data_IF_773831664146
#
_entry.id   IF_773831664146
#
_cell.length_a   1.000
_cell.length_b   1.000
_cell.length_c   1.000
_cell.angle_alpha   90.00
_cell.angle_beta   90.00
_cell.angle_gamma   90.00
#
_symmetry.space_group_name_H-M   'P 1'
#
loop_
_entity.id
_entity.type
_entity.pdbx_description
1 polymer ?
#
# COMPACT_ATOMS: atom_id res chain seq x y z
N UNK A 1 5.11 1.28 6.35
CA UNK A 1 4.45 0.04 5.89
C UNK A 1 3.16 0.42 5.20
N UNK A 2 3.19 -0.29 3.92
CA UNK A 2 1.93 -0.06 3.11
C UNK A 2 0.50 -0.55 3.77
N UNK A 3 -0.75 0.05 3.28
CA UNK A 3 -1.72 0.01 4.01
C UNK A 3 -2.46 -1.00 3.49
N UNK A 4 -3.59 -1.71 3.91
CA UNK A 4 -4.44 -3.23 3.90
C UNK A 4 -5.59 -2.65 3.02
N UNK A 5 -5.94 -3.92 2.25
CA UNK A 5 -6.99 -3.85 1.56
C UNK A 5 -8.43 -3.49 1.81
N UNK A 6 -9.38 -2.98 1.57
CA UNK A 6 -10.93 -3.34 2.43
C UNK A 6 -11.32 -4.40 2.28
N UNK A 7 -12.70 -4.98 2.55
CA UNK A 7 -13.09 -5.85 2.56
C UNK A 7 -15.00 -5.56 2.28
N UNK A 8 -15.42 -6.65 1.98
CA UNK A 8 -16.73 -6.53 1.65
C UNK A 8 -18.23 -7.20 2.65
N UNK A 9 -19.34 -7.27 2.45
CA UNK A 9 -20.12 -8.40 3.38
C UNK A 9 -20.61 -9.54 2.45
N UNK A 10 -21.18 -10.44 2.77
CA UNK A 10 -21.71 -11.37 2.12
C UNK A 10 -23.27 -11.36 1.18
N UNK A 11 -23.57 -11.32 0.15
CA UNK A 11 -24.23 -10.33 -1.01
C UNK A 11 -24.48 -9.28 -1.43
N UNK A 12 -23.23 -8.09 -0.81
CA UNK A 12 -22.69 -7.11 -1.26
C UNK A 12 -21.84 -7.39 -2.93
N UNK A 13 -22.36 -6.64 -3.55
CA UNK A 13 -22.31 -6.58 -4.58
C UNK A 13 -21.04 -5.57 -5.66
N UNK A 14 -19.92 -5.33 -4.54
CA UNK A 14 -18.79 -4.76 -5.27
C UNK A 14 -17.22 -5.16 -4.36
N UNK A 15 -16.58 -5.12 -5.50
CA UNK A 15 -15.06 -5.11 -5.03
C UNK A 15 -14.52 -4.86 -4.36
N UNK A 16 -13.66 -4.27 -3.07
CA UNK A 16 -13.50 -3.61 -2.76
C UNK A 16 -11.98 -2.51 -2.55
N UNK A 17 -11.43 -1.40 -2.06
CA UNK A 17 -10.17 -0.79 -2.70
C UNK A 17 -9.54 -2.03 -2.64
N UNK A 18 -8.22 -1.47 -3.32
CA UNK A 18 -6.43 -2.08 -2.64
C UNK A 18 -5.70 -1.11 -1.96
N UNK A 19 -5.27 -1.33 -0.82
CA UNK A 19 -4.79 -1.18 -0.18
C UNK A 19 -3.40 0.16 -1.20
N UNK A 20 -3.29 1.28 -0.11
CA UNK A 20 -1.74 2.43 -0.92
C UNK A 20 -0.56 1.42 -0.74
N UNK A 21 0.52 2.16 -0.68
CA UNK A 21 1.94 1.97 -1.07
C UNK A 21 2.40 2.51 0.69
N UNK A 22 3.20 2.26 1.49
CA UNK A 22 3.99 3.59 1.84
C UNK A 22 4.62 4.23 1.12
N UNK A 23 4.89 5.62 1.43
CA UNK A 23 5.92 6.61 0.85
C UNK A 23 6.94 5.57 0.66
N UNK A 24 7.73 6.22 -0.13
CA UNK A 24 9.13 6.08 -0.02
C UNK A 24 9.80 7.37 -0.74
N UNK A 25 11.27 7.29 0.22
CA UNK A 25 11.70 8.45 0.58
C UNK A 25 13.51 8.03 0.40
N UNK A 26 14.09 8.71 -0.80
CA UNK A 26 15.52 8.57 -0.66
C UNK A 26 16.17 10.19 -0.70
N UNK A 27 17.17 9.73 -0.31
CA UNK A 27 18.11 11.32 0.22
C UNK A 27 19.50 11.00 0.68
N UNK A 28 20.08 12.63 1.23
CA UNK A 28 21.25 11.58 1.89
C UNK A 28 21.46 12.82 3.11
N UNK A 29 21.46 12.05 3.93
CA UNK A 29 21.95 12.86 5.42
C UNK A 29 23.33 12.98 5.68
N UNK A 30 23.48 14.09 6.38
CA UNK A 30 25.16 14.56 7.05
C UNK A 30 24.43 13.91 8.64
N UNK A 31 25.63 12.44 8.85
CA UNK A 31 25.43 12.14 10.25
C UNK A 31 26.48 12.65 10.94
N UNK A 32 26.22 13.34 11.91
CA UNK A 32 27.43 13.61 13.08
C UNK A 32 27.72 12.04 13.79
N UNK A 33 28.62 12.49 14.99
CA UNK A 33 28.74 11.29 15.83
C UNK A 33 27.63 11.05 16.83
N UNK A 34 26.75 10.53 16.88
CA UNK A 34 25.26 10.16 17.25
C UNK A 34 24.91 9.36 16.99
N UNK A 35 23.64 8.66 18.04
CA UNK A 35 22.63 7.70 17.95
C UNK A 35 21.26 7.83 17.02
N UNK A 36 20.58 7.58 16.19
CA UNK A 36 19.67 7.83 15.47
C UNK A 36 18.93 6.22 15.47
N UNK A 37 17.50 6.77 15.98
CA UNK A 37 16.66 5.86 15.79
C UNK A 37 16.02 5.07 14.33
N UNK A 38 16.01 4.01 14.49
CA UNK A 38 15.52 3.07 13.15
C UNK A 38 14.37 2.71 13.64
N UNK A 39 13.24 3.03 12.96
CA UNK A 39 11.80 2.46 13.12
C UNK A 39 11.34 2.37 11.61
N UNK A 40 10.94 0.65 11.50
CA UNK A 40 10.56 0.32 10.64
C UNK A 40 8.87 -0.08 10.63
N UNK A 41 8.24 0.16 9.77
CA UNK A 41 6.33 0.49 10.34
C UNK A 41 5.99 -0.99 9.51
N UNK A 42 5.16 -1.62 10.47
CA UNK A 42 4.47 -2.38 9.63
C UNK A 42 3.30 -2.12 9.03
N UNK A 43 2.92 -2.97 8.14
CA UNK A 43 1.87 -2.71 7.17
C UNK A 43 0.65 -3.02 7.93
N UNK A 44 -0.30 -2.14 7.07
CA UNK A 44 -1.90 -2.27 7.84
C UNK A 44 -2.60 -2.99 7.69
N UNK A 45 -3.42 -3.43 8.58
CA UNK A 45 -4.07 -5.09 8.84
C UNK A 45 -5.19 -4.96 7.55
N UNK A 46 -5.86 -5.96 6.54
CA UNK A 46 -6.90 -6.03 6.01
C UNK A 46 -7.89 -5.58 6.31
N UNK A 47 -9.06 -5.06 5.47
CA UNK A 47 -9.99 -5.08 6.41
C UNK A 47 -10.74 -6.77 6.62
N UNK A 48 -11.16 -7.20 7.51
CA UNK A 48 -11.92 -8.63 7.80
C UNK A 48 -12.96 -9.06 7.03
N UNK A 49 -13.13 -10.24 6.71
CA UNK A 49 -14.36 -10.58 6.56
C UNK A 49 -15.56 -10.94 7.50
N UNK A 50 -16.48 -10.02 7.05
CA UNK A 50 -17.38 -10.26 8.50
C UNK A 50 -18.60 -10.06 7.42
N UNK A 51 -19.99 -10.89 8.39
CA UNK A 51 -21.56 -11.21 7.47
C UNK A 51 -22.34 -9.69 8.03
N UNK A 52 -21.51 -8.91 8.77
CA UNK A 52 -22.67 -8.00 9.51
C UNK A 52 -22.41 -6.29 8.29
N UNK A 53 -20.63 -6.03 8.11
CA UNK A 53 -20.33 -4.71 7.65
C UNK A 53 -19.49 -5.26 7.22
N UNK A 54 -18.96 -3.75 6.22
CA UNK A 54 -18.11 -3.31 5.17
C UNK A 54 -16.67 -2.87 6.54
N UNK A 55 -15.31 -3.22 5.51
CA UNK A 55 -14.44 -2.84 6.53
C UNK A 55 -13.42 -2.30 5.41
N UNK A 56 -13.17 -1.01 5.91
CA UNK A 56 -12.12 -0.45 4.91
C UNK A 56 -10.40 -1.45 5.67
N UNK A 57 -9.19 -1.20 5.11
CA UNK A 57 -8.31 -1.71 5.83
C UNK A 57 -7.67 -0.57 6.63
N UNK A 58 -6.72 -0.70 7.12
CA UNK A 58 -6.31 0.22 8.37
C UNK A 58 -4.90 0.83 7.34
N UNK A 59 -4.56 1.76 7.78
CA UNK A 59 -3.38 2.57 7.43
C UNK A 59 -1.77 2.09 7.82
N UNK A 60 -1.17 1.49 7.28
CA UNK A 60 0.30 1.31 7.62
C UNK A 60 1.02 2.05 8.67
N UNK A 61 2.20 2.04 9.01
CA UNK A 61 2.75 2.71 10.11
C UNK A 61 4.11 3.43 9.21
N UNK A 62 4.65 4.29 10.08
CA UNK A 62 5.21 5.04 9.50
C UNK A 62 6.86 4.68 9.75
N UNK A 63 7.98 4.33 8.48
CA UNK A 63 8.96 4.31 8.70
C UNK A 63 10.25 5.47 8.90
N UNK A 64 10.81 5.33 10.00
CA UNK A 64 11.70 6.74 10.37
C UNK A 64 13.08 6.25 10.42
N UNK A 65 13.99 7.03 10.29
CA UNK A 65 15.38 7.13 10.17
C UNK A 65 15.73 8.32 10.81
N UNK A 66 16.30 8.91 11.91
CA UNK A 66 16.12 10.36 12.64
C UNK A 66 15.16 11.14 12.42
N UNK A 67 15.71 12.23 11.38
CA UNK A 67 14.28 13.51 11.28
C UNK A 67 13.69 13.00 9.94
N UNK A 68 14.23 11.62 9.54
CA UNK A 68 13.31 11.41 8.15
C UNK A 68 12.07 10.33 8.20
N UNK A 69 10.81 10.72 7.76
CA UNK A 69 9.70 10.27 8.02
C UNK A 69 9.40 9.62 6.57
N UNK A 70 9.33 8.58 5.82
CA UNK A 70 8.46 7.68 5.31
C UNK A 70 7.03 7.51 6.17
N UNK A 71 5.71 8.29 5.10
CA UNK A 71 4.46 7.95 6.01
C UNK A 71 4.07 6.34 5.46
N UNK A 72 3.51 6.07 6.13
CA UNK A 72 2.79 4.22 6.09
C UNK A 72 1.19 4.56 4.57
N UNK A 73 1.19 3.79 4.57
CA UNK A 73 0.33 3.65 3.24
C UNK A 73 -1.23 3.97 3.69
N UNK A 74 -2.22 4.36 2.57
CA UNK A 74 -3.50 4.87 3.00
C UNK A 74 -3.74 3.07 2.64
N UNK A 75 -5.36 2.87 3.82
CA UNK A 75 -5.78 1.73 3.97
C UNK A 75 -6.99 2.06 2.52
N UNK A 76 -7.31 0.70 1.85
CA UNK A 76 -8.51 0.40 0.96
C UNK A 76 -9.99 0.54 0.93
N UNK A 77 -11.01 1.39 0.53
CA UNK A 77 -12.03 1.40 0.72
C UNK A 77 -13.04 -0.09 0.82
N UNK A 78 -13.76 0.15 2.05
CA UNK A 78 -14.47 -1.26 1.95
C UNK A 78 -15.88 -0.99 2.36
N UNK A 79 -16.15 0.43 2.62
CA UNK A 79 -17.29 0.55 2.92
C UNK A 79 -17.83 1.96 2.26
N UNK A 80 -18.59 2.42 2.48
CA UNK A 80 -18.98 3.87 1.59
C UNK A 80 -18.53 5.15 2.10
N UNK A 81 -17.01 4.65 2.03
CA UNK A 81 -16.01 5.94 2.45
C UNK A 81 -14.86 5.68 1.55
N UNK A 82 -14.55 7.08 1.26
CA UNK A 82 -13.14 7.08 0.28
C UNK A 82 -12.22 6.50 1.04
N UNK A 83 -11.26 5.72 -0.18
CA UNK A 83 -10.03 5.40 0.30
C UNK A 83 -9.32 5.78 1.10
N UNK A 84 -8.60 5.54 2.15
CA UNK A 84 -7.50 6.51 3.03
C UNK A 84 -6.52 7.15 2.56
N UNK A 85 -6.24 8.30 3.23
CA UNK A 85 -5.05 9.03 2.59
C UNK A 85 -3.59 8.01 3.22
N UNK A 86 -2.24 8.35 2.85
CA UNK A 86 -1.84 7.84 3.57
C UNK A 86 -0.33 8.45 2.50
N UNK A 87 1.28 7.68 2.76
CA UNK A 87 2.44 7.56 2.06
C UNK A 87 2.02 7.82 0.44
N UNK A 88 1.23 6.71 -0.04
CA UNK A 88 0.38 6.78 -1.14
C UNK A 88 -1.44 6.16 -0.68
N UNK A 89 -2.49 6.61 -1.15
CA UNK A 89 -3.53 6.60 -1.22
C UNK A 89 -3.85 5.32 -1.32
N UNK A 90 -4.88 4.86 -0.76
CA UNK A 90 -5.87 3.82 -0.69
C UNK A 90 -7.12 3.76 -2.27
N UNK A 91 -7.41 2.45 -2.60
CA UNK A 91 -8.05 2.52 -3.99
C UNK A 91 -9.73 2.94 -3.20
N UNK A 92 -10.55 2.96 -3.91
CA UNK A 92 -12.15 3.76 -3.38
C UNK A 92 -12.92 2.25 -3.81
N UNK A 93 -14.12 2.12 -3.00
CA UNK A 93 -14.75 0.79 -3.62
C UNK A 93 -15.43 0.89 -4.51
N UNK A 94 -16.28 -0.41 -5.29
CA UNK A 94 -16.87 -0.50 -6.79
C UNK A 94 -18.25 -0.20 -6.40
N UNK A 95 -19.69 0.35 -5.46
CA UNK A 95 -20.95 -0.02 -5.77
C UNK A 95 -21.24 1.38 -5.68
N UNK A 96 -20.11 2.70 -5.75
CA UNK A 96 -20.85 4.08 -6.20
C UNK A 96 -18.82 4.59 -7.00
N UNK A 97 -19.22 5.81 -7.39
CA UNK A 97 -18.07 6.12 -7.96
C UNK A 97 -17.37 6.99 -6.54
N UNK A 98 -16.53 5.85 -6.08
CA UNK A 98 -16.19 6.39 -4.77
C UNK A 98 -14.43 6.83 -4.56
N UNK A 99 -14.28 7.84 -4.20
CA UNK A 99 -12.90 8.34 -4.27
C UNK A 99 -11.51 7.55 -4.09
N UNK A 100 -10.43 7.53 -4.14
CA UNK A 100 -9.43 6.87 -3.36
C UNK A 100 -8.75 8.05 -2.94
N UNK A 101 -7.69 7.33 -2.04
CA UNK A 101 -7.31 8.56 -0.74
C UNK A 101 -6.02 9.10 -1.62
N UNK A 102 -5.76 10.13 -0.99
CA UNK A 102 -4.79 11.24 -1.72
C UNK A 102 -3.57 10.73 -0.94
N UNK A 103 -2.55 11.20 -1.88
CA UNK A 103 -1.39 10.86 -1.27
C UNK A 103 -0.65 11.65 -0.49
N UNK A 104 -0.03 11.40 0.78
CA UNK A 104 0.46 12.70 1.61
C UNK A 104 2.08 12.56 1.61
N UNK A 105 2.72 11.81 1.50
CA UNK A 105 4.34 11.88 1.29
C UNK A 105 5.13 12.46 0.40
N UNK A 106 4.65 13.01 -1.02
CA UNK A 106 5.09 14.23 -1.56
C UNK A 106 5.07 15.60 -1.06
N UNK A 107 3.99 15.63 0.08
CA UNK A 107 3.86 17.19 0.62
C UNK A 107 3.95 17.31 1.82
N UNK A 108 5.08 15.89 2.59
CA UNK A 108 5.55 15.47 4.52
C UNK A 108 7.14 16.82 3.93
N UNK A 109 6.99 16.92 5.29
CA UNK A 109 8.53 17.62 5.54
C UNK A 109 9.89 16.84 4.73
N UNK A 110 9.72 15.33 4.69
CA UNK A 110 10.96 14.51 4.01
C UNK A 110 10.52 14.68 3.04
N UNK A 111 9.43 14.92 2.09
CA UNK A 111 9.13 15.04 1.17
C UNK A 111 9.16 13.37 0.27
N UNK A 112 9.61 13.08 -1.26
CA UNK A 112 9.82 11.45 -1.35
C UNK A 112 8.12 11.45 -2.29
N UNK A 113 8.20 10.00 -2.65
CA UNK A 113 7.30 9.83 -3.64
C UNK A 113 6.17 8.73 -2.93
N UNK A 114 4.99 9.07 -3.41
CA UNK A 114 3.31 8.63 -3.56
C UNK A 114 2.53 9.14 -4.22
N UNK A 115 1.43 8.34 -4.51
CA UNK A 115 0.52 8.71 -5.39
C UNK A 115 -0.99 8.30 -4.95
N UNK A 116 -1.89 8.94 -5.59
CA UNK A 116 -3.29 9.01 -5.42
C UNK A 116 -3.72 7.45 -5.19
N UNK A 117 -4.95 6.68 -4.72
CA UNK A 117 -5.38 5.71 -5.01
C UNK A 117 -6.50 5.79 -6.42
N UNK A 118 -6.64 4.83 -7.07
CA UNK A 118 -7.65 4.93 -8.16
C UNK A 118 -9.23 4.67 -7.11
N UNK A 119 -10.22 5.60 -8.61
CA UNK A 119 -11.49 5.34 -8.04
C UNK A 119 -12.33 3.94 -8.41
N UNK A 120 -13.20 3.66 -7.69
CA UNK A 120 -14.24 2.42 -7.78
C UNK A 120 -15.36 3.70 -8.83
N UNK A 121 -16.02 2.57 -9.34
CA UNK A 121 -16.55 3.10 -10.86
C UNK A 121 -18.14 2.72 -10.65
N UNK A 122 -18.54 2.57 -9.43
CA UNK A 122 -20.21 2.13 -9.28
C UNK A 122 -20.67 0.68 -10.66
N UNK A 123 -19.58 0.17 -11.26
CA UNK A 123 -20.03 -1.12 -11.94
C UNK A 123 -19.51 -2.18 -11.08
N UNK A 124 -19.37 -2.03 -9.69
CA UNK A 124 -18.67 -3.15 -8.61
C UNK A 124 -17.27 -3.14 -9.07
N UNK A 125 -16.28 -2.72 -9.49
CA UNK A 125 -14.83 -2.75 -9.26
C UNK A 125 -14.63 -2.19 -8.31
N UNK A 126 -13.96 -2.34 -7.49
CA UNK A 126 -13.14 -1.44 -6.71
C UNK A 126 -11.56 -1.19 -7.25
N UNK A 127 -11.09 0.22 -6.67
CA UNK A 127 -10.23 1.03 -7.51
C UNK A 127 -8.87 0.57 -6.41
N UNK A 128 -7.81 0.66 -7.26
CA UNK A 128 -6.61 0.23 -7.03
C UNK A 128 -5.76 1.21 -5.79
N UNK A 129 -4.89 0.65 -5.03
CA UNK A 129 -3.64 1.88 -4.11
C UNK A 129 -2.79 2.45 -5.01
N UNK A 130 -2.42 3.56 -4.56
CA UNK A 130 -1.17 3.86 -5.41
C UNK A 130 -0.12 3.22 -4.76
N UNK A 131 0.66 3.42 -5.70
CA UNK A 131 2.27 2.98 -5.88
C UNK A 131 3.24 4.68 -5.56
N UNK A 132 4.42 4.28 -5.53
CA UNK A 132 5.44 4.94 -5.35
C UNK A 132 5.68 5.92 -6.48
N UNK A 133 5.76 5.39 -7.57
CA UNK A 133 5.55 5.32 -9.31
C UNK A 133 4.45 5.77 -10.01
N UNK A 134 3.43 5.40 -9.68
CA UNK A 134 1.98 5.55 -10.49
C UNK A 134 0.93 5.83 -9.68
N UNK A 135 0.12 6.59 -9.94
CA UNK A 135 -1.24 6.27 -9.10
C UNK A 135 -1.76 5.13 -9.31
N UNK A 136 -2.87 4.63 -8.25
CA UNK A 136 -3.89 3.49 -8.46
C UNK A 136 -4.97 3.36 -9.82
N UNK A 137 -5.11 2.07 -10.53
CA UNK A 137 -6.06 2.27 -11.84
C UNK A 137 -7.22 2.30 -11.21
N UNK A 138 -8.10 3.12 -11.86
CA UNK A 138 -9.59 3.31 -11.54
C UNK A 138 -9.82 1.45 -11.89
N UNK A 139 -11.81 1.37 -11.28
CA UNK A 139 -12.04 0.25 -11.48
C UNK A 139 -12.65 0.36 -12.83
N UNK A 140 -13.24 -0.68 -13.54
CA UNK A 140 -13.92 -0.50 -14.67
C UNK A 140 -15.05 -1.92 -14.75
N UNK A 141 -16.17 -1.67 -15.08
CA UNK A 141 -17.03 -2.47 -14.88
C UNK A 141 -16.98 -3.25 -13.64
N UNK A 142 -17.18 -4.63 -13.89
CA UNK A 142 -16.86 -5.50 -12.82
C UNK A 142 -15.24 -5.46 -12.17
N UNK A 143 -14.21 -5.16 -13.44
CA UNK A 143 -12.55 -5.18 -12.97
C UNK A 143 -12.55 -4.28 -12.07
N UNK A 144 -11.55 -5.14 -11.22
CA UNK A 144 -10.86 -3.89 -10.41
C UNK A 144 -9.82 -3.08 -10.74
N UNK A 145 -9.54 -2.17 -10.32
CA UNK A 145 -8.14 -1.10 -10.95
C UNK A 145 -7.23 -1.97 -10.72
N UNK A 146 -5.78 -2.16 -11.13
CA UNK A 146 -4.56 -2.39 -10.58
C UNK A 146 -3.89 -1.37 -9.97
N UNK A 147 -2.83 -1.78 -9.22
CA UNK A 147 -2.35 -1.33 -7.89
C UNK A 147 -1.37 -0.58 -8.85
N UNK A 148 -1.21 0.88 -8.36
CA UNK A 148 0.02 1.69 -8.62
C UNK A 148 1.35 1.02 -8.71
N UNK A 149 2.38 1.30 -9.92
CA UNK A 149 4.06 0.95 -9.94
C UNK A 149 4.60 2.02 -8.93
N UNK A 150 5.29 0.96 -8.22
CA UNK A 150 6.32 1.39 -6.97
C UNK A 150 7.61 1.70 -7.83
N UNK A 151 8.42 2.45 -7.05
CA UNK A 151 9.75 3.09 -7.72
C UNK A 151 10.80 2.01 -7.71
N UNK A 152 12.08 1.97 -8.76
CA UNK A 152 13.24 1.72 -8.59
C UNK A 152 14.24 1.93 -7.89
N UNK A 153 15.03 1.58 -6.99
CA UNK A 153 16.06 1.96 -5.87
C UNK A 153 17.51 1.71 -6.51
N UNK A 154 18.59 1.82 -6.20
CA UNK A 154 19.74 1.58 -6.70
C UNK A 154 20.73 0.71 -5.03
N UNK A 155 19.72 1.62 -3.77
CA UNK A 155 20.70 1.89 -2.62
C UNK A 155 21.48 0.29 -2.34
N UNK A 156 20.86 -0.88 -2.00
CA UNK A 156 21.46 -2.38 -2.00
C UNK A 156 22.65 -2.39 -3.15
N UNK A 157 23.10 -1.46 -3.98
CA UNK A 157 24.01 -1.95 -5.37
C UNK A 157 23.56 -2.80 -6.40
N UNK A 158 21.90 -3.26 -6.81
CA UNK A 158 20.99 -3.71 -7.44
C UNK A 158 20.23 -2.70 -7.55
N UNK A 159 19.41 -2.84 -8.96
CA UNK A 159 18.22 -2.15 -8.80
C UNK A 159 16.90 -3.08 -8.26
N UNK A 160 16.41 -2.60 -7.08
CA UNK A 160 14.78 -3.09 -6.79
C UNK A 160 13.69 -2.47 -6.97
N UNK A 161 12.47 -2.92 -6.83
CA UNK A 161 11.32 -1.94 -6.87
C UNK A 161 10.59 -2.17 -5.54
N UNK A 162 10.13 -0.79 -4.95
CA UNK A 162 9.63 -1.01 -3.56
C UNK A 162 8.25 -0.10 -3.92
N UNK A 163 7.08 -0.29 -3.14
CA UNK A 163 6.12 0.56 -2.95
C UNK A 163 4.86 0.66 -3.78
N UNK A 164 5.08 -0.96 -3.92
CA UNK A 164 3.78 -0.80 -5.13
C UNK A 164 2.53 -0.92 -4.28
N UNK A 165 1.47 -0.18 -4.78
CA UNK A 165 -0.24 -0.52 -4.74
C UNK A 165 -0.51 -2.09 -4.63
N UNK A 166 -1.70 -2.25 -3.98
CA UNK A 166 -2.51 -3.44 -4.08
C UNK A 166 -3.68 -3.09 -5.26
N UNK A 167 -3.87 -4.31 -5.92
CA UNK A 167 -5.10 -4.17 -7.01
C UNK A 167 -6.31 -4.26 -6.04
N UNK A 168 -7.29 -3.78 -6.99
CA UNK A 168 -8.53 -3.27 -6.27
C UNK A 168 -9.51 -4.47 -6.32
N UNK A 169 -10.29 -5.33 -5.73
CA UNK A 169 -10.94 -6.53 -5.80
C UNK A 169 -12.27 -6.23 -7.43
N UNK A 170 -12.18 -7.34 -7.44
CA UNK A 170 -13.14 -7.59 -8.99
C UNK A 170 -14.54 -8.24 -8.21
N UNK A 171 -15.65 -8.06 -8.86
CA UNK A 171 -17.05 -9.17 -8.35
C UNK A 171 -16.85 -9.90 -8.95
N UNK A 172 -17.95 -10.78 -8.55
CA UNK A 172 -17.63 -12.38 -9.07
C UNK A 172 -17.82 -12.99 -10.45
N UNK A 173 -17.61 -12.34 -11.41
CA UNK A 173 -16.95 -12.44 -12.75
C UNK A 173 -15.97 -11.55 -12.85
N UNK A 174 -15.82 -10.54 -12.55
CA UNK A 174 -14.73 -9.34 -13.00
C UNK A 174 -13.19 -10.08 -12.70
N UNK A 175 -12.42 -9.85 -13.65
CA UNK A 175 -11.12 -9.92 -13.42
C UNK A 175 -10.62 -9.17 -12.22
N UNK A 176 -10.20 -9.41 -11.05
CA UNK A 176 -9.36 -8.41 -9.56
C UNK A 176 -8.53 -7.81 -10.52
N UNK A 177 -7.96 -6.75 -9.79
CA UNK A 177 -6.66 -5.77 -10.09
C UNK A 177 -5.28 -6.84 -9.60
N UNK A 178 -4.10 -6.36 -10.67
CA UNK A 178 -3.17 -6.95 -10.34
C UNK A 178 -2.08 -5.59 -9.41
N UNK A 179 -2.04 -6.46 -8.46
CA UNK A 179 -0.88 -5.37 -7.20
C UNK A 179 0.10 -4.80 -8.54
N UNK A 180 0.98 -3.58 -8.00
CA UNK A 180 1.67 -3.06 -8.41
C UNK A 180 3.01 -3.86 -8.16
N UNK A 181 3.66 -3.49 -9.53
CA UNK A 181 5.45 -4.52 -9.21
C UNK A 181 5.80 -3.36 -7.86
N UNK A 182 6.93 -3.92 -6.99
CA UNK A 182 7.45 -3.52 -5.90
C UNK A 182 6.78 -4.09 -4.73
N UNK A 183 6.09 -5.37 -4.59
CA UNK A 183 5.24 -5.96 -3.51
C UNK A 183 3.99 -5.88 -3.46
N UNK A 184 3.23 -4.86 -4.21
CA UNK A 184 1.61 -4.52 -3.79
C UNK A 184 0.82 -6.15 -4.00
N UNK A 185 0.01 -6.68 -3.13
CA UNK A 185 -0.90 -7.53 -3.12
C UNK A 185 -2.07 -7.37 -4.76
N UNK A 186 -2.43 -8.46 -4.88
CA UNK A 186 -3.42 -8.42 -6.10
C UNK A 186 -5.20 -8.37 -4.79
N UNK A 187 -6.32 -7.89 -5.65
CA UNK A 187 -7.45 -8.18 -5.15
C UNK A 187 -7.85 -9.41 -5.00
N UNK A 188 -9.01 -9.75 -4.66
CA UNK A 188 -10.07 -10.81 -4.95
C UNK A 188 -10.87 -10.50 -5.97
N UNK A 189 -11.44 -11.96 -6.09
CA UNK A 189 -13.19 -12.18 -6.61
C UNK A 189 -13.30 -13.34 -5.88
N UNK A 190 -14.84 -13.83 -6.65
CA UNK A 190 -15.25 -15.22 -6.11
C UNK A 190 -14.50 -16.40 -6.67
N UNK A 191 -13.43 -16.09 -7.01
CA UNK A 191 -12.59 -17.72 -7.21
C UNK A 191 -11.01 -16.97 -6.89
N UNK A 192 -10.71 -16.25 -6.62
CA UNK A 192 -9.12 -16.15 -5.86
C UNK A 192 -9.53 -14.88 -4.88
N UNK A 193 -8.40 -15.37 -3.67
CA UNK A 193 -8.01 -14.35 -2.44
C UNK A 193 -7.95 -13.06 -2.85
N UNK A 194 -7.95 -12.32 -1.79
CA UNK A 194 -7.07 -11.26 -2.24
C UNK A 194 -5.81 -11.58 -1.45
N UNK A 195 -4.88 -11.19 -1.92
CA UNK A 195 -2.72 -11.30 -1.47
C UNK A 195 -2.86 -9.75 -0.55
N UNK A 196 -1.71 -10.39 0.55
CA UNK A 196 -1.02 -9.33 0.85
C UNK A 196 0.11 -8.40 0.52
N UNK A 197 0.30 -7.53 0.89
CA UNK A 197 1.67 -7.08 0.63
C UNK A 197 2.89 -7.56 1.03
N UNK A 198 4.21 -7.46 -0.62
CA UNK A 198 5.24 -8.16 0.30
C UNK A 198 5.99 -7.48 1.44
N UNK A 199 6.40 -8.75 2.63
CA UNK A 199 7.22 -8.01 3.36
C UNK A 199 8.87 -7.14 3.36
N UNK A 200 8.91 -6.09 3.71
CA UNK A 200 9.86 -5.32 3.72
C UNK A 200 9.85 -5.13 2.17
N UNK A 201 8.95 -3.99 1.56
CA UNK A 201 8.40 -3.52 0.14
C UNK A 201 8.15 -2.23 0.82
N UNK A 202 7.13 -1.74 1.72
CA UNK A 202 5.76 -1.12 2.28
C UNK A 202 5.20 -1.28 0.97
N UNK A 203 4.58 -2.25 0.25
CA UNK A 203 3.83 -2.70 -0.85
C UNK A 203 2.21 -3.07 0.11
N UNK A 204 1.47 -2.13 -0.54
CA UNK A 204 0.05 -2.34 -0.28
C UNK A 204 -1.19 -3.65 -0.44
N UNK A 205 -1.31 -4.03 0.27
CA UNK A 205 -2.46 -5.40 0.30
C UNK A 205 -3.37 -5.01 -0.80
N UNK A 206 -4.09 -6.57 -1.40
CA UNK A 206 -5.43 -6.28 -2.46
C UNK A 206 -6.86 -6.17 -2.09
N UNK A 207 -7.78 -5.38 -2.55
CA UNK A 207 -8.40 -5.60 -1.72
C UNK A 207 -9.84 -6.61 -1.96
N UNK A 208 -10.49 -7.01 -1.35
CA UNK A 208 -11.58 -8.16 -0.78
C UNK A 208 -12.15 -7.62 -1.96
N UNK A 209 -13.30 -8.64 -1.69
CA UNK A 209 -15.11 -8.85 -2.63
C UNK A 209 -16.06 -9.05 -1.57
N UNK A 210 -17.14 -9.67 -2.07
CA UNK A 210 -18.15 -10.18 -1.34
C UNK A 210 -17.70 -11.37 -0.22
N UNK A 211 -17.08 -11.97 -0.34
CA UNK A 211 -16.93 -13.09 -0.06
C UNK A 211 -15.21 -13.69 0.72
N UNK A 212 -14.80 -12.33 0.20
CA UNK A 212 -13.10 -12.30 0.97
C UNK A 212 -12.61 -11.55 1.73
N UNK A 213 -11.89 -11.18 2.97
CA UNK A 213 -11.14 -10.58 3.06
C UNK A 213 -9.91 -9.79 2.46
N UNK A 214 -9.55 -8.61 2.84
CA UNK A 214 -8.65 -7.69 2.27
C UNK A 214 -7.67 -7.96 2.37
N UNK A 215 -6.46 -8.18 2.01
CA UNK A 215 -4.98 -8.69 2.44
C UNK A 215 -4.45 -7.40 3.09
N UNK A 216 -3.53 -8.25 3.91
CA UNK A 216 -2.53 -7.10 4.85
C UNK A 216 -1.93 -5.99 3.75
N UNK A 217 -1.15 -5.08 4.35
CA UNK A 217 -0.24 -4.66 3.93
C UNK A 217 0.97 -4.78 4.07
N UNK A 218 2.32 -4.53 3.09
CA UNK A 218 3.77 -5.18 3.83
C UNK A 218 4.07 -4.22 4.53
N UNK A 219 5.21 -5.03 5.39
CA UNK A 219 6.18 -3.88 6.25
C UNK A 219 6.34 -3.07 5.33
N UNK A 220 7.42 -1.98 6.16
CA UNK A 220 8.34 -1.14 5.29
C UNK A 220 9.63 -1.38 5.37
N UNK A 221 10.67 -0.77 5.66
CA UNK A 221 12.01 -1.18 5.46
C UNK A 221 13.19 0.30 4.99
N UNK A 222 14.20 0.19 5.97
CA UNK A 222 15.39 1.13 5.79
C UNK A 222 16.55 0.63 5.12
N UNK A 223 17.17 1.36 4.43
CA UNK A 223 18.50 0.69 4.34
C UNK A 223 19.26 2.49 4.69
N UNK A 224 19.98 2.02 4.98
CA UNK A 224 21.10 3.31 5.35
C UNK A 224 22.57 2.78 5.00
N UNK A 225 22.92 3.28 3.90
CA UNK A 225 24.37 3.14 2.53
C UNK A 225 25.24 4.39 3.31
N UNK A 226 26.29 4.24 3.54
CA UNK A 226 27.72 4.96 3.87
C UNK A 226 28.94 5.03 3.46
N UNK A 227 29.77 6.08 3.49
CA UNK A 227 31.18 5.47 3.26
C UNK A 227 31.78 5.57 4.15
N UNK A 228 33.36 4.23 4.77
CA UNK A 228 33.63 4.50 5.75
C UNK A 228 33.70 3.28 6.04
N UNK A 229 34.79 3.15 7.22
CA UNK A 229 35.09 1.76 7.76
C UNK A 229 34.45 1.08 9.41
N UNK A 230 33.65 2.24 9.65
CA UNK A 230 32.87 2.26 10.81
C UNK A 230 31.49 3.02 11.32
N UNK A 231 30.26 1.82 10.82
CA UNK A 231 29.39 2.21 11.77
C UNK A 231 28.81 1.18 12.39
N UNK A 232 28.56 1.20 13.52
CA UNK A 232 27.83 0.46 14.62
C UNK A 232 26.71 0.11 14.69
N UNK A 233 25.78 -0.62 13.98
CA UNK A 233 24.81 -1.02 13.89
C UNK A 233 23.76 -2.34 15.47
N UNK A 234 23.24 -2.11 16.28
CA UNK A 234 22.84 -2.87 17.22
C UNK A 234 21.26 -2.81 17.04
N UNK A 235 20.75 -4.31 16.87
CA UNK A 235 19.32 -4.68 16.71
C UNK A 235 19.11 -4.52 15.23
N UNK A 236 17.78 -5.06 14.68
CA UNK A 236 17.79 -5.45 12.85
C UNK A 236 18.33 -6.59 12.15
N UNK A 237 17.16 -7.14 11.37
CA UNK A 237 17.40 -8.14 11.20
C UNK A 237 18.48 -8.68 10.02
N UNK A 238 19.07 -7.49 9.36
CA UNK A 238 20.50 -7.38 8.70
C UNK A 238 21.17 -6.64 8.86
N UNK A 239 22.50 -6.79 9.50
CA UNK A 239 23.59 -5.78 8.63
C UNK A 239 24.94 -5.97 8.14
N UNK A 240 24.83 -5.68 7.30
CA UNK A 240 25.88 -5.72 6.21
C UNK A 240 26.72 -5.15 5.75
N UNK A 241 28.70 -5.39 6.26
CA UNK A 241 29.42 -4.10 6.08
C UNK A 241 30.19 -4.35 4.67
#
# INVERSE_FOLDING_TARGET
GGGGGGSNVPFGTAGSGGGGAGGLVEGTLDITANSYDVIVGAGGAGGPYDTDSHHSGSNGENSEFGSIVALGGGGGAGGNTDGLNGGSGGGGRGDAPIAGGAALQPTSESGGFGNAGGTGNGGQGGGGGGGAAAAGGNASGDAGGNGGAGLASTITGGSLVYAGGGGGGGRTDGTPGSGGVGGGGSGANDTTTATSGQANTGGGGGGGDDDNAGGDGGSGVVYVRYAGDVAVATGGDTISG
#
